data_IF_204746804284
#
_entry.id   IF_204746804284
#
_cell.length_a   1.000
_cell.length_b   1.000
_cell.length_c   1.000
_cell.angle_alpha   90.00
_cell.angle_beta   90.00
_cell.angle_gamma   90.00
#
_symmetry.space_group_name_H-M   'P 1'
#
loop_
_entity.id
_entity.type
_entity.pdbx_description
1 polymer ?
#
# COMPACT_ATOMS: atom_id res chain seq x y z
N UNK A 1 -51.15 -15.79 -56.07
CA UNK A 1 -49.67 -15.12 -56.80
C UNK A 1 -48.97 -14.93 -55.43
N UNK A 2 -47.54 -16.11 -55.55
CA UNK A 2 -46.80 -16.17 -54.42
C UNK A 2 -45.84 -15.01 -54.68
N UNK A 3 -45.77 -14.25 -54.17
CA UNK A 3 -44.73 -12.99 -54.09
C UNK A 3 -43.45 -13.61 -53.36
N UNK A 4 -42.71 -13.85 -54.67
CA UNK A 4 -41.50 -14.69 -53.94
C UNK A 4 -40.53 -13.64 -53.92
N UNK A 5 -40.26 -13.54 -52.34
CA UNK A 5 -39.58 -12.37 -51.93
C UNK A 5 -38.41 -12.01 -52.67
N UNK A 6 -38.27 -10.90 -53.14
CA UNK A 6 -36.72 -10.45 -54.12
C UNK A 6 -35.58 -11.15 -52.96
N UNK A 7 -34.31 -11.44 -53.84
CA UNK A 7 -33.15 -11.53 -53.45
C UNK A 7 -32.97 -10.19 -52.15
N UNK A 8 -32.91 -10.73 -51.24
CA UNK A 8 -32.67 -9.86 -49.88
C UNK A 8 -30.93 -10.11 -50.31
N UNK A 9 -30.43 -8.72 -50.85
CA UNK A 9 -29.14 -8.39 -51.54
C UNK A 9 -28.36 -8.28 -49.92
N UNK A 10 -27.59 -9.09 -49.39
CA UNK A 10 -26.46 -8.14 -48.18
C UNK A 10 -26.26 -7.16 -48.75
N UNK A 11 -26.85 -6.27 -47.90
CA UNK A 11 -26.26 -4.80 -47.96
C UNK A 11 -24.59 -4.67 -47.33
N UNK A 12 -24.20 -3.44 -46.92
CA UNK A 12 -23.13 -3.51 -47.13
C UNK A 12 -22.38 -3.72 -45.51
N UNK A 13 -21.32 -4.68 -45.81
CA UNK A 13 -21.13 -4.98 -44.43
C UNK A 13 -20.03 -4.42 -43.89
N UNK A 14 -19.99 -3.41 -42.24
CA UNK A 14 -19.24 -2.48 -41.72
C UNK A 14 -18.19 -3.70 -40.70
N UNK A 15 -17.14 -3.20 -40.82
CA UNK A 15 -15.92 -3.44 -40.22
C UNK A 15 -16.78 -3.00 -38.87
N UNK A 16 -15.70 -3.34 -37.63
CA UNK A 16 -15.95 -2.56 -36.05
C UNK A 16 -15.43 -1.65 -36.08
N UNK A 17 -14.74 -0.90 -36.97
CA UNK A 17 -13.80 0.42 -37.16
C UNK A 17 -14.55 1.33 -37.94
N UNK A 18 -15.43 0.44 -38.90
CA UNK A 18 -16.38 1.65 -39.52
C UNK A 18 -17.27 2.01 -38.95
N UNK A 19 -18.00 0.79 -38.32
CA UNK A 19 -19.72 0.81 -37.36
C UNK A 19 -19.38 2.01 -36.52
N UNK A 20 -18.38 1.94 -36.01
CA UNK A 20 -17.34 2.86 -35.25
C UNK A 20 -17.68 3.98 -35.80
N UNK A 21 -17.08 4.59 -36.45
CA UNK A 21 -16.78 5.71 -37.03
C UNK A 21 -18.48 6.35 -37.33
N UNK A 22 -19.50 5.15 -38.35
CA UNK A 22 -20.96 5.80 -38.66
C UNK A 22 -20.99 5.96 -37.43
N UNK A 23 -21.64 5.20 -35.99
CA UNK A 23 -22.03 5.73 -35.21
C UNK A 23 -21.44 6.70 -34.11
N UNK A 24 -20.54 7.18 -34.75
CA UNK A 24 -19.51 8.09 -33.54
C UNK A 24 -19.32 7.46 -31.96
N UNK A 25 -19.08 6.77 -32.24
CA UNK A 25 -18.53 5.76 -30.71
C UNK A 25 -17.26 4.93 -30.98
N UNK A 26 -16.71 4.30 -29.97
CA UNK A 26 -15.40 3.75 -29.33
C UNK A 26 -15.92 2.35 -30.24
N UNK A 27 -14.80 1.77 -30.14
CA UNK A 27 -14.83 0.66 -31.17
C UNK A 27 -15.47 -0.71 -30.54
N UNK A 28 -14.73 -0.54 -29.46
CA UNK A 28 -14.96 -1.56 -28.25
C UNK A 28 -16.79 -1.18 -27.50
N UNK A 29 -17.13 -0.10 -27.63
CA UNK A 29 -18.37 0.38 -27.29
C UNK A 29 -19.61 -0.46 -28.79
N UNK A 30 -19.40 -0.34 -29.16
CA UNK A 30 -19.99 -1.03 -30.76
C UNK A 30 -20.10 -2.67 -30.74
N UNK A 31 -19.22 -3.16 -30.25
CA UNK A 31 -18.56 -4.83 -30.43
C UNK A 31 -19.61 -5.10 -28.95
N UNK A 32 -19.53 -4.05 -27.75
CA UNK A 32 -20.58 -4.69 -26.71
C UNK A 32 -21.77 -4.96 -26.51
N UNK A 33 -22.21 -3.35 -27.15
CA UNK A 33 -23.57 -3.25 -27.57
C UNK A 33 -24.33 -4.52 -28.69
N UNK A 34 -23.40 -4.61 -29.78
CA UNK A 34 -23.44 -5.88 -31.02
C UNK A 34 -23.57 -7.17 -30.31
N UNK A 35 -22.80 -7.46 -29.66
CA UNK A 35 -22.70 -8.84 -28.65
C UNK A 35 -23.78 -9.49 -27.73
N UNK A 36 -24.22 -7.66 -26.92
CA UNK A 36 -25.45 -7.65 -25.75
C UNK A 36 -26.68 -7.88 -26.28
N UNK A 37 -27.09 -7.24 -27.42
CA UNK A 37 -27.94 -7.35 -28.31
C UNK A 37 -28.18 -8.17 -29.33
N UNK A 38 -27.35 -8.88 -29.95
CA UNK A 38 -27.50 -9.46 -30.83
C UNK A 38 -27.10 -9.05 -32.71
N UNK A 39 -27.02 -7.79 -32.25
CA UNK A 39 -26.98 -7.40 -33.42
C UNK A 39 -25.72 -7.10 -34.37
N UNK A 40 -24.90 -7.94 -34.11
CA UNK A 40 -23.60 -8.19 -34.49
C UNK A 40 -23.34 -9.65 -35.30
N UNK A 41 -22.90 -10.09 -36.35
CA UNK A 41 -22.15 -11.61 -36.84
C UNK A 41 -20.77 -11.37 -36.25
N UNK A 42 -20.54 -12.67 -35.47
CA UNK A 42 -19.26 -13.32 -35.15
C UNK A 42 -18.60 -14.06 -36.52
N UNK A 43 -17.34 -14.01 -37.37
CA UNK A 43 -16.96 -14.64 -38.32
C UNK A 43 -15.66 -15.05 -37.27
N UNK A 44 -15.66 -16.20 -37.43
CA UNK A 44 -14.18 -16.89 -37.31
C UNK A 44 -13.91 -16.59 -35.84
N UNK A 45 -14.98 -16.11 -34.86
CA UNK A 45 -14.86 -16.71 -33.37
C UNK A 45 -13.80 -14.75 -33.11
N UNK A 46 -12.96 -13.91 -34.17
CA UNK A 46 -12.29 -13.16 -33.73
C UNK A 46 -12.87 -11.75 -34.41
N UNK A 47 -13.88 -12.04 -35.56
CA UNK A 47 -13.87 -10.62 -36.22
C UNK A 47 -15.23 -10.22 -36.10
N UNK A 48 -15.65 -9.15 -35.53
CA UNK A 48 -16.89 -8.77 -35.69
C UNK A 48 -17.15 -8.32 -36.62
N UNK A 49 -18.31 -8.22 -37.24
CA UNK A 49 -18.82 -7.36 -38.44
C UNK A 49 -20.30 -7.11 -37.94
N UNK A 50 -20.61 -5.78 -38.95
CA UNK A 50 -22.03 -5.16 -39.13
C UNK A 50 -22.63 -5.32 -40.27
N UNK A 51 -24.03 -5.69 -40.30
CA UNK A 51 -24.86 -4.92 -41.53
C UNK A 51 -25.45 -3.82 -40.95
N UNK A 52 -26.47 -3.38 -42.12
CA UNK A 52 -26.51 -1.73 -41.86
C UNK A 52 -27.59 -2.00 -41.13
N UNK A 53 -28.51 -2.80 -41.35
CA UNK A 53 -29.60 -2.92 -40.21
C UNK A 53 -29.42 -3.27 -39.14
N UNK A 54 -28.08 -3.49 -38.29
CA UNK A 54 -27.37 -3.85 -37.25
C UNK A 54 -27.11 -2.58 -36.65
N UNK A 55 -26.71 -1.76 -37.47
CA UNK A 55 -25.85 -0.35 -36.98
C UNK A 55 -27.74 0.33 -36.49
N UNK A 56 -28.65 0.32 -37.05
CA UNK A 56 -29.89 0.90 -37.39
C UNK A 56 -30.77 0.40 -35.96
N UNK A 57 -30.24 -0.78 -35.55
CA UNK A 57 -31.07 -1.44 -34.62
C UNK A 57 -30.13 -1.11 -33.01
N UNK A 58 -29.10 -1.22 -33.20
CA UNK A 58 -27.84 -0.71 -32.40
C UNK A 58 -28.50 1.04 -31.68
N UNK A 59 -28.32 1.90 -32.74
CA UNK A 59 -28.94 3.32 -32.38
C UNK A 59 -30.51 3.40 -32.19
N UNK A 60 -31.41 2.41 -32.43
CA UNK A 60 -32.46 2.58 -31.91
C UNK A 60 -32.45 1.98 -30.34
N UNK A 61 -31.75 1.59 -29.60
CA UNK A 61 -31.83 0.82 -28.93
C UNK A 61 -30.98 1.76 -27.84
N UNK A 62 -30.13 2.65 -28.53
CA UNK A 62 -29.30 3.98 -27.94
C UNK A 62 -30.55 4.89 -27.52
N UNK A 63 -31.57 4.86 -28.20
CA UNK A 63 -32.68 5.77 -28.10
C UNK A 63 -33.15 6.20 -26.76
N UNK A 64 -33.04 7.43 -26.27
CA UNK A 64 -33.82 7.36 -25.09
C UNK A 64 -35.50 6.81 -24.91
N UNK A 65 -35.88 6.34 -24.22
CA UNK A 65 -37.36 5.50 -23.87
C UNK A 65 -38.10 7.07 -24.28
N UNK A 66 -38.77 7.50 -24.70
CA UNK A 66 -39.91 8.58 -24.65
C UNK A 66 -40.27 8.65 -23.34
N UNK A 67 -39.81 9.81 -22.61
CA UNK A 67 -40.15 9.82 -21.15
C UNK A 67 -41.85 10.66 -21.45
N UNK A 68 -42.39 9.85 -21.36
CA UNK A 68 -43.63 10.20 -20.85
C UNK A 68 -43.31 11.24 -20.33
N UNK A 69 -43.77 12.58 -20.93
CA UNK A 69 -44.06 14.10 -20.29
C UNK A 69 -45.11 13.49 -18.70
N UNK A 70 -44.05 13.52 -17.72
CA UNK A 70 -44.88 13.15 -16.79
C UNK A 70 -45.77 14.01 -16.39
N UNK A 71 -46.62 13.36 -16.07
CA UNK A 71 -48.36 14.45 -15.72
C UNK A 71 -47.76 15.25 -14.61
N UNK A 72 -47.68 16.20 -14.47
CA UNK A 72 -47.58 16.55 -13.32
C UNK A 72 -48.15 15.72 -11.94
N UNK A 73 -47.99 14.89 -11.06
CA UNK A 73 -49.05 14.53 -10.43
C UNK A 73 -49.27 15.04 -10.02
N UNK A 74 -50.49 15.74 -9.00
CA UNK A 74 -51.08 16.53 -8.05
C UNK A 74 -50.89 16.06 -6.77
N UNK A 75 -49.30 14.69 -7.00
CA UNK A 75 -48.84 14.44 -5.34
C UNK A 75 -48.18 16.20 -4.97
N UNK A 76 -48.04 17.12 -5.98
CA UNK A 76 -46.91 18.21 -5.59
C UNK A 76 -47.75 19.40 -5.09
N UNK A 77 -49.11 19.12 -4.82
CA UNK A 77 -50.13 19.97 -3.69
C UNK A 77 -49.90 19.65 -2.49
N UNK A 78 -49.81 17.79 -2.21
CA UNK A 78 -49.86 17.97 -1.01
C UNK A 78 -48.35 17.92 -0.13
N UNK A 79 -47.80 18.47 -0.44
CA UNK A 79 -45.80 18.93 0.12
C UNK A 79 -45.53 19.82 1.13
N UNK A 80 -47.00 20.38 1.57
CA UNK A 80 -46.91 21.26 2.44
C UNK A 80 -46.94 20.78 3.92
N UNK A 81 -47.46 19.27 4.13
CA UNK A 81 -47.55 18.93 5.47
C UNK A 81 -46.28 17.45 6.27
N UNK A 82 -45.92 17.34 4.55
CA UNK A 82 -44.66 15.71 4.48
C UNK A 82 -43.33 16.42 4.62
N UNK A 83 -43.05 17.61 4.50
CA UNK A 83 -41.70 17.96 4.31
C UNK A 83 -41.10 18.38 5.41
N UNK A 84 -41.68 17.93 6.54
CA UNK A 84 -40.72 17.93 7.74
C UNK A 84 -40.12 16.41 7.94
N UNK A 85 -40.88 15.66 7.57
CA UNK A 85 -40.30 14.19 7.78
C UNK A 85 -39.56 13.80 6.57
N UNK A 86 -39.45 14.02 5.42
CA UNK A 86 -38.32 14.37 4.44
C UNK A 86 -36.84 15.31 4.85
N UNK A 87 -36.96 16.01 5.43
CA UNK A 87 -35.54 17.10 5.52
C UNK A 87 -34.87 15.96 6.86
N UNK A 88 -35.74 15.65 7.40
CA UNK A 88 -35.36 14.64 8.36
C UNK A 88 -34.67 13.29 7.96
N UNK A 89 -35.48 12.64 7.43
CA UNK A 89 -34.75 11.64 6.46
C UNK A 89 -33.61 12.21 5.40
N UNK A 90 -33.23 12.91 5.05
CA UNK A 90 -32.01 13.50 4.46
C UNK A 90 -31.27 13.74 5.46
N UNK A 91 -31.75 14.44 6.15
CA UNK A 91 -30.62 14.37 7.68
C UNK A 91 -29.93 13.50 8.02
N UNK A 92 -30.65 12.38 7.99
CA UNK A 92 -30.27 10.97 9.03
C UNK A 92 -29.51 10.29 7.83
N UNK A 93 -29.87 10.38 6.32
CA UNK A 93 -28.78 9.60 5.31
C UNK A 93 -27.35 10.63 4.81
N UNK A 94 -27.57 11.72 5.16
CA UNK A 94 -26.28 12.60 5.18
C UNK A 94 -25.07 12.27 6.50
N UNK A 95 -26.18 12.13 7.68
CA UNK A 95 -25.22 11.54 8.77
C UNK A 95 -24.87 10.34 8.88
N UNK A 96 -25.69 9.26 8.26
CA UNK A 96 -25.14 7.85 8.18
C UNK A 96 -23.97 8.17 7.36
N UNK A 97 -23.86 9.04 6.20
CA UNK A 97 -22.38 8.78 5.15
C UNK A 97 -21.80 9.78 5.92
N UNK A 98 -21.84 10.39 7.04
CA UNK A 98 -20.30 11.18 7.70
C UNK A 98 -19.98 10.06 8.38
N UNK A 99 -20.72 9.89 9.14
CA UNK A 99 -20.33 8.39 10.09
C UNK A 99 -19.50 7.40 9.38
N UNK A 100 -19.84 7.22 7.96
CA UNK A 100 -19.17 5.85 7.43
C UNK A 100 -18.13 6.64 6.75
N UNK A 101 -17.85 7.78 6.73
CA UNK A 101 -16.83 8.72 6.28
C UNK A 101 -15.85 8.73 7.38
N UNK A 102 -16.45 8.71 8.80
CA UNK A 102 -15.73 9.18 9.78
C UNK A 102 -14.89 7.66 10.06
N UNK A 103 -15.70 6.86 9.78
CA UNK A 103 -15.27 5.14 10.20
C UNK A 103 -14.31 5.08 9.34
N UNK A 104 -13.87 5.03 8.01
CA UNK A 104 -12.89 4.82 6.79
C UNK A 104 -11.91 6.17 7.47
N UNK A 105 -11.88 7.12 8.10
CA UNK A 105 -10.65 8.48 8.15
C UNK A 105 -10.58 7.43 9.68
N UNK A 106 -11.41 6.98 10.96
CA UNK A 106 -10.41 6.68 11.54
C UNK A 106 -9.52 5.07 11.26
N UNK A 107 -10.09 4.05 10.38
CA UNK A 107 -9.51 3.16 9.88
C UNK A 107 -7.76 3.40 9.51
N UNK A 108 -8.02 4.62 8.07
CA UNK A 108 -6.91 5.29 7.97
C UNK A 108 -5.56 5.49 8.87
N UNK A 109 -6.14 6.00 9.87
CA UNK A 109 -5.25 6.72 11.00
C UNK A 109 -4.64 5.75 11.43
N UNK A 110 -5.94 4.57 12.17
CA UNK A 110 -5.20 2.82 12.96
C UNK A 110 -3.91 2.89 12.07
N UNK A 111 -4.25 2.55 10.91
CA UNK A 111 -2.94 2.05 9.65
C UNK A 111 -2.20 2.67 9.29
N UNK A 112 -2.41 4.24 9.74
CA UNK A 112 -0.82 4.53 9.35
C UNK A 112 -0.51 5.03 10.39
N UNK A 113 -0.88 4.48 12.10
CA UNK A 113 0.17 4.70 12.97
C UNK A 113 0.30 3.79 13.83
N UNK A 114 0.03 2.03 13.04
CA UNK A 114 1.15 0.55 12.91
C UNK A 114 1.96 0.93 12.13
N UNK A 115 1.87 1.53 11.15
CA UNK A 115 3.03 1.88 9.99
C UNK A 115 4.18 2.50 10.47
N UNK A 116 3.89 3.90 11.69
CA UNK A 116 4.54 4.66 12.18
C UNK A 116 4.93 3.56 13.38
N UNK A 117 4.45 3.55 13.86
CA UNK A 117 4.73 2.56 15.40
C UNK A 117 6.08 1.19 14.79
N UNK A 118 5.47 0.55 13.69
CA UNK A 118 6.86 0.02 12.97
C UNK A 118 8.17 0.29 12.51
N UNK A 119 7.81 1.59 12.28
CA UNK A 119 8.98 2.51 11.95
C UNK A 119 9.51 2.76 13.11
N UNK A 120 8.89 3.12 14.36
CA UNK A 120 9.87 3.77 15.53
C UNK A 120 10.78 2.89 16.16
N UNK A 121 9.66 1.17 16.08
CA UNK A 121 10.68 0.22 16.63
C UNK A 121 11.05 -0.45 15.74
N UNK A 122 11.19 -0.21 14.87
CA UNK A 122 12.88 -0.53 13.72
C UNK A 122 13.89 0.30 13.88
N UNK A 123 13.69 1.55 14.06
CA UNK A 123 14.76 2.43 14.75
C UNK A 123 15.16 1.91 15.79
N UNK A 124 14.12 1.74 17.23
CA UNK A 124 15.04 1.11 18.23
C UNK A 124 15.44 -0.32 18.12
N UNK A 125 15.04 -0.61 17.30
CA UNK A 125 16.01 -2.27 17.00
C UNK A 125 16.93 -1.84 16.28
N UNK A 126 17.25 -1.33 15.20
CA UNK A 126 18.60 -0.66 14.97
C UNK A 126 19.57 0.21 16.07
N UNK A 127 19.05 0.75 16.96
CA UNK A 127 20.06 1.24 17.87
C UNK A 127 20.73 0.04 18.97
N UNK A 128 19.48 -0.54 19.12
CA UNK A 128 19.91 -1.61 20.56
C UNK A 128 20.89 -2.62 19.81
N UNK A 129 20.74 -2.92 18.48
CA UNK A 129 21.99 -3.58 17.92
C UNK A 129 23.46 -3.08 17.14
N UNK A 130 23.33 -1.41 17.21
CA UNK A 130 24.25 -0.65 17.31
C UNK A 130 25.48 -0.81 18.87
N UNK A 131 24.31 -0.81 19.88
CA UNK A 131 25.10 -0.64 20.97
C UNK A 131 25.32 -2.28 21.51
N UNK A 132 24.77 -3.29 21.54
CA UNK A 132 25.05 -4.65 21.58
C UNK A 132 26.23 -4.63 20.73
N UNK A 133 26.49 -4.38 19.51
CA UNK A 133 27.80 -4.30 18.55
C UNK A 133 28.68 -3.86 19.37
N UNK A 134 28.63 -2.61 20.14
CA UNK A 134 29.47 -2.27 20.73
C UNK A 134 30.21 -2.90 21.77
N UNK A 135 29.05 -3.12 22.20
CA UNK A 135 29.50 -4.06 23.82
C UNK A 135 30.13 -5.04 23.33
N UNK A 136 29.73 -6.20 22.66
CA UNK A 136 30.42 -7.23 22.06
C UNK A 136 31.80 -6.95 22.03
N UNK A 137 31.92 -5.80 21.12
CA UNK A 137 33.36 -5.33 20.61
C UNK A 137 34.28 -4.72 22.31
N UNK A 138 33.41 -4.13 22.85
CA UNK A 138 33.96 -3.85 23.89
C UNK A 138 34.73 -5.03 24.80
N UNK A 139 33.65 -6.09 25.04
CA UNK A 139 33.90 -7.08 26.00
C UNK A 139 35.25 -8.23 24.73
N UNK A 140 35.11 -8.29 23.35
CA UNK A 140 35.93 -8.84 22.95
C UNK A 140 37.70 -7.93 23.03
N UNK A 141 37.48 -6.67 23.19
CA UNK A 141 38.60 -5.78 23.45
C UNK A 141 39.46 -6.29 24.55
N UNK A 142 37.95 -6.21 25.46
CA UNK A 142 38.30 -6.47 27.10
C UNK A 142 39.08 -7.88 27.10
N UNK A 143 38.88 -8.77 26.60
CA UNK A 143 39.22 -10.00 26.99
C UNK A 143 40.13 -10.22 25.73
N UNK A 144 40.58 -9.52 24.78
CA UNK A 144 41.56 -9.23 24.26
C UNK A 144 42.92 -8.89 25.37
N UNK A 145 42.16 -8.02 26.24
CA UNK A 145 43.28 -7.31 27.01
C UNK A 145 44.01 -7.98 27.94
N UNK A 146 43.21 -8.94 28.65
CA UNK A 146 42.96 -9.24 29.82
C UNK A 146 44.10 -10.90 29.41
N UNK A 147 43.44 -11.38 28.21
CA UNK A 147 44.24 -12.74 27.83
C UNK A 147 46.04 -12.22 27.42
N UNK A 148 46.18 -11.00 27.44
CA UNK A 148 47.86 -10.08 27.04
C UNK A 148 48.46 -9.59 28.24
N UNK A 149 47.63 -9.42 29.82
CA UNK A 149 47.96 -9.15 30.81
C UNK A 149 48.58 -10.03 31.50
N UNK A 150 49.91 -10.35 31.67
CA UNK A 150 50.82 -11.04 33.33
C UNK A 150 49.98 -10.15 33.88
N UNK A 151 49.86 -11.22 34.88
CA UNK A 151 49.16 -11.07 36.41
C UNK A 151 50.39 -10.81 37.19
N UNK A 152 50.57 -9.62 37.90
CA UNK A 152 51.20 -9.25 38.68
C UNK A 152 51.68 -10.35 39.69
N UNK A 153 50.78 -11.21 40.09
CA UNK A 153 51.49 -12.34 41.31
C UNK A 153 52.31 -13.15 40.70
N UNK A 154 52.63 -12.59 39.41
CA UNK A 154 53.33 -13.81 38.92
C UNK A 154 54.75 -13.77 38.13
N UNK A 155 54.95 -12.12 38.93
CA UNK A 155 56.36 -11.50 38.13
C UNK A 155 57.31 -12.34 39.57
N UNK A 156 58.49 -12.61 38.86
CA UNK A 156 59.46 -12.74 40.00
C UNK A 156 60.81 -11.72 39.68
N UNK A 157 60.19 -10.55 40.90
CA UNK A 157 61.23 -9.64 41.11
C UNK A 157 62.68 -9.44 41.29
N UNK A 158 63.24 -10.95 41.44
CA UNK A 158 64.25 -10.64 41.47
C UNK A 158 65.06 -11.40 40.45
N UNK A 159 64.28 -11.48 39.14
CA UNK A 159 65.15 -12.11 37.62
C UNK A 159 65.93 -10.66 37.27
N UNK A 160 66.42 -10.63 36.73
CA UNK A 160 67.81 -9.38 36.48
C UNK A 160 68.08 -9.58 35.49
N UNK A 161 67.43 -10.45 34.40
CA UNK A 161 67.72 -10.80 33.45
C UNK A 161 66.43 -9.95 31.97
N UNK A 162 67.28 -8.37 31.41
CA UNK A 162 66.56 -7.86 30.65
C UNK A 162 65.78 -8.30 29.59
N UNK A 163 65.77 -9.38 29.18
CA UNK A 163 64.75 -10.39 28.26
C UNK A 163 63.58 -10.70 28.89
N UNK A 164 63.26 -11.01 30.20
CA UNK A 164 62.11 -11.32 31.08
C UNK A 164 61.43 -10.30 31.34
N UNK A 165 62.08 -8.59 31.57
CA UNK A 165 61.63 -7.35 31.58
C UNK A 165 60.70 -6.94 30.49
N UNK A 166 59.88 -7.42 29.68
CA UNK A 166 58.38 -6.93 28.64
C UNK A 166 57.89 -5.62 29.24
N UNK A 167 57.67 -4.87 28.32
CA UNK A 167 56.78 -3.76 28.43
C UNK A 167 55.60 -3.47 29.17
N UNK A 168 54.89 -5.11 29.23
CA UNK A 168 53.66 -5.40 29.66
C UNK A 168 54.23 -5.85 31.33
N UNK A 169 55.07 -6.52 31.27
CA UNK A 169 55.39 -6.95 32.74
C UNK A 169 56.11 -5.71 33.56
N UNK A 170 56.43 -5.06 33.13
CA UNK A 170 57.04 -3.40 33.77
C UNK A 170 55.86 -2.66 34.05
N UNK A 171 54.58 -2.71 32.81
CA UNK A 171 53.29 -2.07 33.63
C UNK A 171 52.75 -2.64 34.41
N UNK A 172 52.75 -3.73 34.62
CA UNK A 172 51.95 -4.65 35.53
C UNK A 172 52.62 -4.26 36.82
N UNK A 173 54.01 -4.17 36.71
CA UNK A 173 54.49 -3.75 38.69
C UNK A 173 54.15 -2.67 38.57
N UNK A 174 54.21 -1.44 37.85
CA UNK A 174 54.24 0.00 37.82
C UNK A 174 52.52 0.07 38.67
N UNK A 175 51.27 -0.88 37.94
CA UNK A 175 50.32 -0.43 38.42
C UNK A 175 50.11 -1.83 40.16
N UNK A 176 51.04 -2.65 40.31
CA UNK A 176 50.33 -3.38 41.94
C UNK A 176 51.38 -2.22 42.45
N UNK A 177 52.28 -1.22 42.21
CA UNK A 177 53.03 -0.46 43.38
C UNK A 177 51.65 0.47 43.46
N UNK A 178 51.22 1.10 42.05
CA UNK A 178 50.31 2.30 42.32
C UNK A 178 48.93 1.59 43.27
N UNK A 179 48.25 0.49 42.88
CA UNK A 179 47.60 0.12 44.13
C UNK A 179 47.87 -0.01 45.45
N UNK A 180 49.54 -0.32 45.35
CA UNK A 180 49.73 -0.52 46.98
C UNK A 180 50.14 0.97 47.60
N UNK A 181 50.22 2.08 46.87
CA UNK A 181 49.94 3.38 47.36
C UNK A 181 48.65 3.99 47.41
N UNK A 182 47.59 3.67 46.58
CA UNK A 182 46.80 3.94 46.97
C UNK A 182 45.99 3.08 48.72
N UNK A 183 46.14 1.75 48.55
CA UNK A 183 45.60 1.39 49.93
C UNK A 183 46.33 2.05 50.94
N UNK A 184 47.54 2.36 51.14
CA UNK A 184 48.15 3.16 52.05
C UNK A 184 47.51 4.40 52.12
N UNK A 185 47.44 5.54 51.35
CA UNK A 185 46.66 6.76 51.33
C UNK A 185 45.09 6.50 51.60
N UNK A 186 44.46 5.66 51.24
CA UNK A 186 43.06 5.03 51.98
C UNK A 186 43.31 4.73 53.02
N UNK A 187 43.72 4.42 54.18
CA UNK A 187 44.24 4.19 55.58
C UNK A 187 44.34 5.36 56.65
N UNK A 188 44.52 6.48 55.75
CA UNK A 188 45.23 7.55 56.62
C UNK A 188 43.99 8.55 56.96
N UNK A 189 42.74 8.25 56.14
CA UNK A 189 41.47 9.20 56.76
C UNK A 189 40.67 8.48 57.18
#
# INVERSE_FOLDING_TARGET
MTDIPAPTHLGTIYTAKEAAARLKMTQRGVITLGKRYGCCSVHGGRTVLFSEQDLVDIWQIMRAPATESKLATARALSSYSTDVFFRDLLRKEQAKKDERRRFRKAQEAETREKRLEEKRQATRAKLDARIAKREAKAQEMAARRAARSVPASELDLKNRDPAYWTDERKKALRRERAARIQEHVGEDR
#
